data_IF_082373019949
#
_entry.id   IF_082373019949
#
_cell.length_a   1.000
_cell.length_b   1.000
_cell.length_c   1.000
_cell.angle_alpha   90.00
_cell.angle_beta   90.00
_cell.angle_gamma   90.00
#
_symmetry.space_group_name_H-M   'P 1'
#
loop_
_entity.id
_entity.type
_entity.pdbx_description
1 polymer ?
#
# COMPACT_ATOMS: atom_id res chain seq x y z
N UNK A 1 -23.71 2.40 -34.34
CA UNK A 1 -23.04 4.19 -33.78
C UNK A 1 -23.63 4.35 -32.46
N UNK A 2 -24.68 4.02 -31.74
CA UNK A 2 -25.14 4.29 -30.47
C UNK A 2 -24.15 3.31 -29.40
N UNK A 3 -24.41 1.98 -29.73
CA UNK A 3 -23.33 1.07 -28.35
C UNK A 3 -21.56 1.67 -28.43
N UNK A 4 -21.05 2.17 -29.78
CA UNK A 4 -19.86 2.62 -29.46
C UNK A 4 -19.55 4.04 -28.71
N UNK A 5 -21.01 4.92 -28.51
CA UNK A 5 -20.96 5.83 -27.72
C UNK A 5 -20.54 5.59 -26.21
N UNK A 6 -21.83 4.45 -26.06
CA UNK A 6 -22.02 4.12 -24.58
C UNK A 6 -20.38 3.60 -23.95
N UNK A 7 -19.95 2.69 -24.90
CA UNK A 7 -18.67 1.84 -24.09
C UNK A 7 -17.89 3.12 -24.28
N UNK A 8 -17.61 3.94 -24.55
CA UNK A 8 -16.67 5.13 -24.43
C UNK A 8 -17.13 5.95 -23.10
N UNK A 9 -17.95 6.45 -22.76
CA UNK A 9 -18.50 6.55 -21.80
C UNK A 9 -17.93 5.54 -20.32
N UNK A 10 -18.41 4.62 -20.94
CA UNK A 10 -17.63 3.23 -19.23
C UNK A 10 -16.54 3.01 -19.33
N UNK A 11 -15.78 3.75 -20.48
CA UNK A 11 -13.92 3.83 -20.32
C UNK A 11 -13.98 5.29 -19.46
N UNK A 12 -14.25 6.36 -20.03
CA UNK A 12 -14.56 7.13 -18.99
C UNK A 12 -14.44 7.49 -17.73
N UNK A 13 -15.06 6.91 -17.38
CA UNK A 13 -15.92 6.75 -15.94
C UNK A 13 -15.08 5.93 -15.21
N UNK A 14 -13.69 5.21 -15.77
CA UNK A 14 -12.76 4.54 -14.81
C UNK A 14 -11.45 5.27 -14.47
N UNK A 15 -10.87 5.74 -13.36
CA UNK A 15 -9.94 6.52 -13.43
C UNK A 15 -8.45 6.31 -14.57
N UNK A 16 -8.29 5.04 -14.38
CA UNK A 16 -7.15 4.75 -15.88
C UNK A 16 -7.82 5.07 -16.96
N UNK A 17 -9.12 4.98 -17.56
CA UNK A 17 -9.35 4.93 -18.75
C UNK A 17 -9.58 6.78 -19.18
N UNK A 18 -10.35 7.11 -17.85
CA UNK A 18 -10.68 8.45 -18.08
C UNK A 18 -9.23 9.40 -18.36
N UNK A 19 -8.26 8.58 -17.86
CA UNK A 19 -6.82 9.41 -18.08
C UNK A 19 -6.13 9.07 -19.17
N UNK A 20 -6.27 8.13 -19.89
CA UNK A 20 -5.50 7.43 -21.03
C UNK A 20 -6.76 8.51 -21.83
N UNK A 21 -7.38 8.72 -22.00
CA UNK A 21 -8.47 9.57 -22.81
C UNK A 21 -8.17 10.95 -22.84
N UNK A 22 -7.62 11.33 -21.59
CA UNK A 22 -7.05 13.04 -21.75
C UNK A 22 -5.93 12.64 -21.96
N UNK A 23 -5.16 11.62 -22.28
CA UNK A 23 -3.71 11.84 -22.73
C UNK A 23 -3.78 12.21 -24.42
N UNK A 24 -4.86 11.64 -25.05
CA UNK A 24 -5.42 11.71 -26.34
C UNK A 24 -6.38 12.73 -26.67
N UNK A 25 -6.78 13.55 -26.01
CA UNK A 25 -7.51 14.60 -26.20
C UNK A 25 -7.10 15.12 -25.22
N UNK A 26 -6.11 16.35 -24.68
CA UNK A 26 -6.08 17.28 -23.79
C UNK A 26 -7.13 18.63 -23.22
N UNK A 27 -7.52 18.46 -21.75
CA UNK A 27 -8.43 19.34 -21.46
C UNK A 27 -8.26 19.63 -20.07
N UNK A 28 -7.68 21.06 -20.12
CA UNK A 28 -7.21 21.60 -18.86
C UNK A 28 -8.34 22.33 -17.95
N UNK A 29 -9.84 22.28 -18.10
CA UNK A 29 -10.84 22.08 -17.08
C UNK A 29 -11.10 21.11 -16.11
N UNK A 30 -10.76 19.58 -16.63
CA UNK A 30 -11.03 18.32 -16.38
C UNK A 30 -9.54 18.17 -15.65
N UNK A 31 -8.66 18.57 -16.02
CA UNK A 31 -7.10 17.94 -15.62
C UNK A 31 -7.14 17.82 -14.18
N UNK A 32 -6.99 18.94 -13.23
CA UNK A 32 -6.78 18.92 -12.32
C UNK A 32 -8.14 16.86 -11.49
N UNK A 33 -8.92 17.49 -11.90
CA UNK A 33 -9.88 16.10 -11.35
C UNK A 33 -9.50 14.54 -11.87
N UNK A 34 -8.75 14.55 -13.34
CA UNK A 34 -8.06 13.15 -13.42
C UNK A 34 -7.10 12.87 -12.75
N UNK A 35 -6.26 13.87 -12.33
CA UNK A 35 -4.94 13.69 -11.11
C UNK A 35 -5.74 12.97 -9.84
N UNK A 36 -6.68 13.75 -9.47
CA UNK A 36 -7.85 13.75 -8.22
C UNK A 36 -8.14 12.17 -8.19
N UNK A 37 -8.78 12.29 -9.38
CA UNK A 37 -9.21 10.45 -9.42
C UNK A 37 -8.04 9.50 -9.47
N UNK A 38 -7.26 9.47 -9.69
CA UNK A 38 -6.14 8.81 -9.83
C UNK A 38 -5.32 8.42 -8.99
N UNK A 39 -5.60 9.83 -7.64
CA UNK A 39 -5.07 9.66 -6.22
C UNK A 39 -6.09 9.03 -5.40
N UNK A 40 -6.89 9.16 -6.06
CA UNK A 40 -8.40 8.46 -4.90
C UNK A 40 -8.09 7.08 -5.41
N UNK A 41 -7.79 6.59 -5.98
CA UNK A 41 -8.10 4.81 -6.90
C UNK A 41 -7.23 3.72 -5.86
N UNK A 42 -8.03 3.14 -5.40
CA UNK A 42 -7.45 2.22 -4.37
C UNK A 42 -6.37 1.32 -4.98
N UNK A 43 -5.78 1.25 -4.42
CA UNK A 43 -4.10 0.55 -4.98
C UNK A 43 -4.28 -0.59 -5.18
N UNK A 44 -5.63 -1.41 -4.94
CA UNK A 44 -5.99 -2.94 -5.42
C UNK A 44 -6.81 -2.75 -6.77
N UNK A 45 -7.15 -1.91 -7.55
CA UNK A 45 -7.70 -1.72 -8.61
C UNK A 45 -7.80 -2.32 -9.90
N UNK A 46 -6.22 -2.43 -9.93
CA UNK A 46 -5.80 -3.72 -11.00
C UNK A 46 -6.01 -4.67 -10.70
N UNK A 47 -5.72 -5.37 -9.59
CA UNK A 47 -6.18 -6.51 -9.03
C UNK A 47 -7.44 -7.42 -9.18
N UNK A 48 -8.32 -6.47 -8.34
CA UNK A 48 -9.68 -6.40 -8.61
C UNK A 48 -10.24 -6.28 -9.95
N UNK A 49 -9.50 -5.79 -11.25
CA UNK A 49 -9.93 -5.42 -12.44
C UNK A 49 -9.85 -6.80 -12.93
N UNK A 50 -8.23 -7.23 -12.74
CA UNK A 50 -8.13 -8.86 -12.90
C UNK A 50 -8.96 -9.88 -12.59
N UNK A 51 -9.67 -9.52 -11.15
CA UNK A 51 -10.62 -10.36 -10.41
C UNK A 51 -11.94 -10.47 -11.68
N UNK A 52 -12.94 -8.86 -11.81
CA UNK A 52 -13.62 -9.09 -12.45
C UNK A 52 -13.40 -9.56 -14.17
N UNK A 53 -12.32 -9.67 -14.68
CA UNK A 53 -11.77 -9.50 -15.95
C UNK A 53 -12.03 -11.56 -16.39
N UNK A 54 -11.31 -11.88 -15.15
CA UNK A 54 -11.43 -13.81 -15.16
C UNK A 54 -12.77 -14.14 -14.98
N UNK A 55 -13.73 -13.54 -13.72
CA UNK A 55 -14.91 -13.80 -13.79
C UNK A 55 -15.99 -13.73 -14.62
N UNK A 56 -15.55 -12.20 -15.89
CA UNK A 56 -16.35 -12.37 -16.88
C UNK A 56 -16.12 -13.11 -18.08
N UNK A 57 -14.27 -13.26 -18.28
CA UNK A 57 -13.99 -15.03 -19.57
C UNK A 57 -14.92 -16.16 -18.92
N UNK A 58 -14.94 -16.31 -17.35
CA UNK A 58 -15.42 -17.55 -17.31
C UNK A 58 -16.87 -17.86 -17.49
N UNK A 59 -17.29 -16.68 -17.68
CA UNK A 59 -18.85 -16.40 -18.14
C UNK A 59 -19.73 -16.77 -19.13
N UNK A 60 -18.25 -16.09 -20.33
CA UNK A 60 -18.72 -15.93 -21.64
C UNK A 60 -18.00 -16.84 -22.48
N UNK A 61 -17.35 -17.89 -21.92
CA UNK A 61 -16.26 -18.84 -22.49
C UNK A 61 -16.24 -19.96 -21.23
N UNK A 62 -17.01 -20.50 -20.98
CA UNK A 62 -16.65 -21.82 -19.85
C UNK A 62 -15.51 -22.48 -20.26
N UNK A 63 -16.07 -23.85 -21.28
CA UNK A 63 -15.37 -24.33 -22.03
C UNK A 63 -14.36 -24.23 -22.21
N UNK A 64 -14.00 -23.06 -22.39
CA UNK A 64 -12.43 -22.55 -23.57
C UNK A 64 -11.01 -22.79 -22.78
N UNK A 65 -10.17 -23.38 -23.18
CA UNK A 65 -9.11 -23.66 -22.92
C UNK A 65 -8.02 -22.67 -22.42
N UNK A 66 -7.86 -21.54 -23.35
CA UNK A 66 -7.58 -20.60 -23.12
C UNK A 66 -7.53 -19.30 -22.25
N UNK A 67 -8.88 -19.81 -22.23
CA UNK A 67 -9.45 -18.57 -21.29
C UNK A 67 -9.00 -19.36 -19.41
N UNK A 68 -9.19 -20.95 -19.44
CA UNK A 68 -9.07 -21.67 -18.09
C UNK A 68 -7.76 -21.51 -18.10
N UNK A 69 -6.07 -21.46 -19.06
CA UNK A 69 -5.40 -21.19 -18.88
C UNK A 69 -4.83 -20.31 -18.26
N UNK A 70 -5.00 -18.98 -18.79
CA UNK A 70 -4.85 -17.52 -18.89
C UNK A 70 -5.78 -17.51 -17.01
N UNK A 71 -6.51 -17.68 -16.50
CA UNK A 71 -7.26 -17.34 -15.18
C UNK A 71 -6.28 -18.47 -14.36
N UNK A 72 -5.94 -19.75 -14.77
CA UNK A 72 -5.27 -20.63 -13.89
C UNK A 72 -3.47 -19.49 -13.93
N UNK A 73 -3.09 -18.90 -14.68
CA UNK A 73 -1.93 -18.51 -14.58
C UNK A 73 -2.11 -17.49 -13.84
N UNK A 74 -2.80 -15.95 -13.94
CA UNK A 74 -2.93 -15.22 -13.19
C UNK A 74 -3.12 -15.35 -11.41
N UNK A 75 -4.11 -16.70 -11.13
CA UNK A 75 -4.29 -16.79 -9.77
C UNK A 75 -3.33 -17.40 -9.11
N UNK A 76 -2.58 -18.34 -9.80
CA UNK A 76 -0.88 -19.05 -9.76
C UNK A 76 -0.25 -18.06 -9.17
N UNK A 77 -0.15 -16.85 -9.72
CA UNK A 77 0.83 -15.43 -10.10
C UNK A 77 0.49 -14.75 -8.77
N UNK A 78 -0.82 -14.63 -8.33
CA UNK A 78 -1.10 -13.90 -7.38
C UNK A 78 -0.80 -14.56 -6.18
N UNK A 79 -1.10 -16.03 -5.60
CA UNK A 79 -0.96 -16.61 -4.72
C UNK A 79 1.00 -17.13 -4.55
N UNK A 80 1.44 -16.48 -5.50
CA UNK A 80 2.71 -17.09 -5.39
C UNK A 80 3.74 -15.63 -5.00
N UNK A 81 2.85 -14.09 -5.55
CA UNK A 81 3.42 -13.04 -4.85
C UNK A 81 3.23 -12.91 -3.31
N UNK A 82 1.71 -13.05 -3.02
CA UNK A 82 1.10 -13.34 -1.59
C UNK A 82 1.86 -13.82 -0.81
N UNK A 83 2.67 -15.04 -0.95
CA UNK A 83 3.04 -16.41 -0.08
C UNK A 83 4.56 -15.57 -0.27
N UNK A 84 5.37 -15.20 -1.11
CA UNK A 84 6.65 -14.16 -1.29
C UNK A 84 6.21 -13.05 -0.68
N UNK A 85 5.45 -12.52 -0.01
CA UNK A 85 5.69 -11.20 1.31
C UNK A 85 5.97 -11.94 2.45
N UNK A 86 6.95 -11.07 3.17
CA UNK A 86 6.99 -11.15 4.22
C UNK A 86 5.71 -11.11 5.28
N UNK A 87 5.95 -12.03 6.51
CA UNK A 87 5.19 -11.86 7.21
C UNK A 87 5.20 -11.38 8.76
N UNK A 88 6.37 -11.22 8.85
CA UNK A 88 6.99 -10.62 10.05
C UNK A 88 6.80 -10.44 11.23
N UNK A 89 6.30 -12.13 11.19
CA UNK A 89 5.68 -12.23 12.86
C UNK A 89 6.67 -12.39 13.87
N UNK A 90 8.41 -12.42 13.43
CA UNK A 90 9.26 -12.42 14.45
C UNK A 90 9.33 -10.69 14.54
N UNK A 91 8.92 -9.45 14.17
CA UNK A 91 9.00 -8.18 14.35
C UNK A 91 7.94 -8.16 15.18
N UNK A 92 6.34 -8.13 15.55
CA UNK A 92 5.54 -8.97 16.18
C UNK A 92 5.70 -9.27 17.63
N UNK A 93 6.61 -10.48 17.73
CA UNK A 93 7.37 -11.19 18.51
C UNK A 93 8.11 -10.19 19.43
N UNK A 94 9.21 -9.94 18.81
CA UNK A 94 9.85 -8.76 19.51
C UNK A 94 9.51 -7.89 20.22
N UNK A 95 8.69 -6.79 19.26
CA UNK A 95 7.91 -5.67 19.90
C UNK A 95 7.04 -6.25 21.12
N UNK A 96 6.50 -7.38 21.24
CA UNK A 96 5.65 -7.55 22.64
C UNK A 96 6.69 -8.23 23.49
N UNK A 97 7.86 -8.86 23.52
CA UNK A 97 8.81 -9.40 24.22
C UNK A 97 9.32 -8.24 24.77
N UNK A 98 9.79 -6.99 24.24
CA UNK A 98 10.31 -5.74 24.35
C UNK A 98 9.58 -5.08 25.81
N UNK A 99 8.53 -5.27 25.40
CA UNK A 99 7.13 -4.82 25.93
C UNK A 99 7.08 -5.33 27.22
N UNK A 100 6.98 -6.39 27.34
CA UNK A 100 6.79 -7.32 28.60
C UNK A 100 8.13 -7.24 29.43
N UNK A 101 9.42 -7.04 28.77
CA UNK A 101 10.91 -7.09 29.29
C UNK A 101 11.24 -5.55 30.05
N UNK A 102 10.67 -4.68 29.50
CA UNK A 102 10.48 -3.21 30.19
C UNK A 102 9.54 -3.00 31.51
N UNK A 103 8.29 -3.66 31.20
CA UNK A 103 7.13 -3.45 32.52
C UNK A 103 7.88 -4.57 33.36
N UNK A 104 8.61 -5.83 33.25
CA UNK A 104 9.69 -6.99 34.27
C UNK A 104 10.40 -5.90 35.00
N UNK A 105 11.17 -4.76 34.08
CA UNK A 105 12.09 -4.34 34.88
C UNK A 105 11.78 -3.06 35.65
N UNK A 106 10.54 -2.32 35.07
CA UNK A 106 9.39 -1.81 36.21
C UNK A 106 9.11 -2.17 37.44
N UNK A 107 9.09 -3.35 37.24
CA UNK A 107 8.48 -4.29 38.61
C UNK A 107 9.39 -4.49 39.46
N UNK A 108 10.71 -4.47 39.10
CA UNK A 108 12.02 -5.10 39.63
C UNK A 108 12.44 -3.53 40.07
N UNK A 109 12.24 -2.67 39.85
CA UNK A 109 12.99 -1.05 40.46
C UNK A 109 11.76 -0.71 41.67
N UNK A 110 10.56 -1.12 41.31
CA UNK A 110 9.46 -1.17 42.75
C UNK A 110 9.92 -1.19 44.19
N UNK A 111 10.96 -2.85 43.54
CA UNK A 111 11.32 -4.06 44.84
C UNK A 111 13.00 -3.17 45.39
N UNK A 112 13.16 -1.91 44.72
CA UNK A 112 14.31 -1.24 45.15
C UNK A 112 15.75 -2.15 44.61
N UNK A 113 15.56 -2.92 43.96
CA UNK A 113 16.88 -3.94 43.46
C UNK A 113 17.68 -3.66 42.33
N UNK A 114 18.99 -2.40 42.75
CA UNK A 114 20.00 -2.90 41.92
C UNK A 114 20.08 -1.06 41.10
N UNK A 115 21.56 -0.31 41.31
CA UNK A 115 21.74 0.58 40.23
C UNK A 115 21.62 0.23 38.75
N UNK A 116 21.87 -1.13 38.58
CA UNK A 116 22.06 -1.57 37.17
C UNK A 116 20.50 -1.67 36.71
N UNK A 117 19.50 -1.64 36.89
CA UNK A 117 18.14 -1.53 37.03
C UNK A 117 17.96 -0.64 35.69
N UNK A 118 18.19 0.76 36.74
CA UNK A 118 17.65 1.76 35.87
C UNK A 118 18.47 2.21 34.56
N UNK A 119 19.69 1.59 34.30
CA UNK A 119 20.16 1.69 32.90
C UNK A 119 19.42 0.34 31.93
N UNK A 120 19.74 -0.59 32.36
CA UNK A 120 18.60 -1.56 31.29
C UNK A 120 17.37 -1.08 31.23
N UNK A 121 16.78 -0.18 32.01
CA UNK A 121 15.12 0.21 31.59
C UNK A 121 15.29 1.22 31.09
N UNK A 122 16.33 1.58 30.95
CA UNK A 122 16.21 3.19 29.55
C UNK A 122 16.53 2.46 28.43
N UNK A 123 17.42 1.60 27.97
CA UNK A 123 17.57 0.94 27.10
C UNK A 123 16.25 0.15 26.86
N UNK A 124 15.87 -0.58 27.03
CA UNK A 124 14.79 -1.34 27.11
C UNK A 124 13.51 -0.22 26.46
N UNK A 125 12.99 0.91 27.03
CA UNK A 125 12.02 1.80 26.36
C UNK A 125 12.57 2.67 25.13
N UNK A 126 13.62 2.55 25.02
CA UNK A 126 14.15 3.13 23.99
C UNK A 126 14.45 1.87 22.60
N UNK A 127 14.59 0.84 23.08
CA UNK A 127 14.18 -0.13 21.92
C UNK A 127 12.78 0.12 21.60
N UNK A 128 12.17 -0.36 22.84
CA UNK A 128 10.66 -0.23 22.39
C UNK A 128 10.30 0.65 21.48
N UNK A 129 10.55 2.31 22.36
CA UNK A 129 10.00 3.21 21.40
C UNK A 129 10.49 3.70 19.98
N UNK A 130 11.84 2.83 19.65
CA UNK A 130 12.39 2.90 18.52
C UNK A 130 11.41 1.63 17.18
N UNK A 131 11.08 0.48 17.91
CA UNK A 131 10.52 -0.25 17.52
C UNK A 131 8.79 -0.01 17.10
N UNK A 132 8.05 0.66 17.62
CA UNK A 132 6.96 1.27 18.08
C UNK A 132 7.17 2.40 17.05
N UNK A 133 7.96 2.56 16.95
CA UNK A 133 7.46 4.19 15.82
C UNK A 133 7.22 3.90 14.63
N UNK A 134 7.30 3.49 13.95
CA UNK A 134 6.26 2.74 12.94
C UNK A 134 6.44 1.04 13.01
N UNK A 135 4.94 0.66 12.34
CA UNK A 135 4.86 -1.19 12.20
C UNK A 135 5.24 -0.68 10.71
N UNK A 136 5.94 -1.70 10.64
CA UNK A 136 6.02 -2.26 8.68
C UNK A 136 4.75 -2.87 8.13
N UNK A 137 4.44 -2.22 6.69
CA UNK A 137 3.41 -2.79 5.91
C UNK A 137 3.36 -4.27 6.23
N UNK A 138 4.38 -5.24 5.84
CA UNK A 138 4.31 -6.53 6.42
C UNK A 138 3.92 -7.07 7.77
N UNK A 139 3.89 -6.31 8.28
CA UNK A 139 3.32 -6.67 9.93
C UNK A 139 2.07 -5.80 9.81
N UNK A 140 1.44 -5.04 9.36
CA UNK A 140 0.11 -4.71 9.16
C UNK A 140 -0.83 -5.61 8.69
N UNK A 141 -0.35 -6.29 7.35
CA UNK A 141 -0.70 -7.48 6.43
C UNK A 141 -0.90 -8.46 7.40
N UNK A 142 0.07 -9.09 8.14
CA UNK A 142 0.20 -10.17 8.81
C UNK A 142 -1.31 -10.11 9.94
N UNK A 143 -1.17 -8.83 10.44
CA UNK A 143 -2.41 -8.69 11.47
C UNK A 143 -3.60 -8.74 10.75
N UNK A 144 -3.76 -8.12 9.51
CA UNK A 144 -4.76 -8.30 8.92
C UNK A 144 -5.39 -9.28 8.26
N UNK A 145 -4.27 -10.59 8.44
CA UNK A 145 -4.74 -12.11 7.94
C UNK A 145 -5.36 -12.42 9.23
N UNK A 146 -4.57 -12.31 10.46
CA UNK A 146 -4.97 -12.64 11.60
C UNK A 146 -6.13 -12.29 12.39
N UNK A 147 -6.59 -11.30 11.99
CA UNK A 147 -7.69 -10.25 12.33
C UNK A 147 -9.02 -10.87 11.37
N UNK A 148 -8.89 -11.29 9.98
CA UNK A 148 -9.74 -11.96 8.92
C UNK A 148 -10.17 -13.43 9.49
N UNK A 149 -8.90 -14.44 10.08
CA UNK A 149 -9.31 -15.38 10.72
C UNK A 149 -9.78 -15.64 11.84
N UNK A 150 -9.90 -14.33 12.70
CA UNK A 150 -10.45 -14.06 13.47
C UNK A 150 -11.93 -13.73 13.48
N UNK A 151 -12.06 -13.51 12.11
CA UNK A 151 -13.50 -12.09 12.33
C UNK A 151 -14.31 -11.43 12.96
N UNK A 152 -13.04 -10.71 12.59
CA UNK A 152 -12.59 -9.37 13.61
C UNK A 152 -12.86 -8.28 12.63
N UNK A 153 -13.39 -7.17 12.95
CA UNK A 153 -13.77 -5.79 12.65
C UNK A 153 -12.48 -5.08 11.69
N UNK A 154 -12.13 -4.99 10.39
CA UNK A 154 -10.87 -4.92 10.23
C UNK A 154 -10.73 -3.52 8.88
N UNK A 155 -12.01 -2.45 9.32
CA UNK A 155 -12.18 -1.65 7.99
C UNK A 155 -10.85 -0.52 8.45
N UNK A 156 -10.38 -0.52 9.83
CA UNK A 156 -9.98 0.62 9.95
C UNK A 156 -7.96 0.10 9.48
N UNK A 157 -8.04 -0.95 9.86
CA UNK A 157 -6.97 -1.81 9.07
C UNK A 157 -6.29 -1.51 8.28
N UNK A 158 -7.39 -2.30 7.41
CA UNK A 158 -7.17 -1.73 5.66
C UNK A 158 -7.42 -0.61 5.31
N UNK A 159 -8.06 0.43 6.01
CA UNK A 159 -7.52 1.77 5.66
C UNK A 159 -5.95 2.20 5.47
N UNK A 160 -5.35 1.91 7.24
CA UNK A 160 -3.87 2.02 7.26
C UNK A 160 -3.40 1.44 5.64
N UNK A 161 -3.24 -0.08 5.96
CA UNK A 161 -2.36 -0.45 4.87
C UNK A 161 -2.81 0.28 3.31
N UNK A 162 -4.29 0.33 2.93
CA UNK A 162 -4.19 0.97 1.97
C UNK A 162 -3.44 2.51 1.45
N UNK A 163 -3.62 3.19 2.34
CA UNK A 163 -3.06 4.26 2.62
C UNK A 163 -1.14 4.46 3.14
N UNK A 164 -0.89 3.23 3.82
CA UNK A 164 0.45 2.66 3.36
C UNK A 164 0.87 2.21 2.35
N UNK A 165 -0.01 1.66 1.56
CA UNK A 165 0.57 1.19 0.21
C UNK A 165 1.04 2.21 -0.84
N UNK A 166 -0.83 3.36 -0.70
CA UNK A 166 0.21 4.45 -2.00
C UNK A 166 0.97 5.99 -1.54
N UNK A 167 1.46 5.27 0.27
CA UNK A 167 3.05 6.27 0.30
C UNK A 167 3.98 5.67 -0.26
N UNK A 168 4.00 4.04 -0.34
CA UNK A 168 5.19 3.27 -0.62
C UNK A 168 5.49 3.45 -2.12
N UNK A 169 3.83 3.32 -2.52
CA UNK A 169 4.47 3.42 -4.31
C UNK A 169 4.36 4.60 -4.93
N UNK A 170 3.92 5.96 -4.25
CA UNK A 170 4.58 7.23 -4.75
C UNK A 170 6.15 7.74 -4.28
N UNK A 171 6.48 6.94 -3.35
CA UNK A 171 7.87 6.99 -2.67
C UNK A 171 8.53 6.44 -3.69
N UNK A 172 8.48 5.12 -3.97
CA UNK A 172 8.72 4.22 -5.33
C UNK A 172 9.06 4.78 -6.29
N UNK A 173 7.77 5.48 -6.88
CA UNK A 173 7.81 6.21 -8.21
C UNK A 173 8.48 7.64 -7.89
N UNK A 174 8.57 8.40 -6.77
CA UNK A 174 9.29 9.22 -6.97
C UNK A 174 11.13 8.84 -7.64
N UNK A 175 11.59 7.57 -6.50
CA UNK A 175 12.69 7.16 -6.27
C UNK A 175 13.03 7.13 -7.64
N UNK A 176 12.34 6.22 -8.60
CA UNK A 176 12.54 5.29 -9.80
C UNK A 176 12.98 7.10 -10.79
N UNK A 177 12.36 8.10 -10.41
CA UNK A 177 12.27 8.84 -11.22
C UNK A 177 13.21 9.97 -11.11
N UNK A 178 14.26 9.86 -9.62
CA UNK A 178 15.41 10.46 -9.40
C UNK A 178 16.67 10.03 -10.48
N UNK A 179 16.58 11.13 -11.66
CA UNK A 179 17.80 10.97 -12.37
C UNK A 179 17.04 11.15 -13.91
N UNK A 180 15.67 11.57 -14.10
CA UNK A 180 14.96 12.01 -15.17
C UNK A 180 15.30 13.43 -14.75
N UNK A 181 15.94 14.52 -15.53
CA UNK A 181 15.50 16.11 -15.41
C UNK A 181 14.06 16.50 -15.70
N UNK A 182 13.49 16.79 -14.53
CA UNK A 182 12.69 17.89 -15.04
C UNK A 182 12.80 19.23 -15.80
N UNK A 183 12.50 19.18 -16.54
CA UNK A 183 13.22 20.24 -17.99
C UNK A 183 12.19 21.48 -16.91
N UNK A 184 12.40 21.41 -15.80
CA UNK A 184 11.65 22.86 -14.85
C UNK A 184 12.51 23.28 -13.71
N UNK A 185 13.70 22.57 -13.77
CA UNK A 185 14.61 22.89 -13.20
C UNK A 185 14.71 25.09 -13.15
N UNK A 186 13.71 25.61 -12.37
CA UNK A 186 13.45 26.93 -12.11
C UNK A 186 15.32 27.53 -12.17
N UNK A 187 15.73 27.77 -13.56
CA UNK A 187 16.50 29.08 -13.56
C UNK A 187 16.01 30.72 -13.10
N UNK A 188 15.63 31.03 -12.53
CA UNK A 188 15.23 32.65 -11.89
C UNK A 188 16.29 32.60 -10.73
N UNK A 189 17.28 32.79 -10.37
CA UNK A 189 18.20 32.89 -8.90
C UNK A 189 19.32 34.05 -9.50
N UNK A 190 18.56 35.48 -10.20
CA UNK A 190 19.69 36.43 -10.16
C UNK A 190 19.01 37.61 -10.59
N UNK A 191 18.16 38.28 -9.50
CA UNK A 191 19.13 39.67 -9.57
C UNK A 191 18.23 40.53 -8.28
N UNK A 192 18.75 40.39 -6.92
CA UNK A 192 19.06 41.73 -6.12
C UNK A 192 19.38 43.31 -6.41
N UNK A 193 18.99 44.33 -6.16
CA UNK A 193 19.79 45.14 -5.87
C UNK A 193 20.92 46.03 -6.73
N UNK A 194 20.52 47.00 -7.66
CA UNK A 194 20.50 48.35 -7.48
C UNK A 194 19.86 49.14 -8.43
#
# INVERSE_FOLDING_TARGET
>A
MVQSLNRLYLVNDTPQGGAALWLTSPELNVYPQRLNRLLSTSPLQTLKTGERLTKTAASVWPENEVQQQATARWRNTLKLRADNSPQLRGYLQVQQDLHEFAALLLQREKSKEGVTLSYLKTVAYQAETLLNQETPLEALLTQLEEAKKQNQNTQTLEKQINKRIDALSSRYLLIRNVGFPDNNSLTNTSNTHD
#
